data_IF_478324195216
#
_entry.id   IF_478324195216
#
_cell.length_a   1.000
_cell.length_b   1.000
_cell.length_c   1.000
_cell.angle_alpha   90.00
_cell.angle_beta   90.00
_cell.angle_gamma   90.00
#
_symmetry.space_group_name_H-M   'P 1'
#
loop_
_entity.id
_entity.type
_entity.pdbx_description
1 polymer ?
#
# COMPACT_ATOMS: atom_id res chain seq x y z
N UNK A 1 23.80 -14.20 9.99
CA UNK A 1 22.86 -14.46 9.67
C UNK A 1 22.64 -13.66 9.54
N UNK A 2 21.30 -13.45 8.43
CA UNK A 2 20.96 -12.17 8.51
C UNK A 2 19.71 -12.12 8.37
N UNK A 3 19.04 -11.12 8.63
CA UNK A 3 17.75 -11.51 8.86
C UNK A 3 16.90 -11.29 8.19
N UNK A 4 16.15 -11.40 7.54
CA UNK A 4 14.64 -11.20 6.71
C UNK A 4 14.00 -10.16 7.12
N UNK A 5 13.74 -9.07 6.40
CA UNK A 5 12.99 -8.16 6.66
C UNK A 5 11.36 -9.13 6.60
N UNK A 6 10.49 -8.88 7.32
CA UNK A 6 9.31 -10.03 7.08
C UNK A 6 8.59 -8.99 6.29
N UNK A 7 7.62 -8.45 5.35
CA UNK A 7 7.03 -7.37 4.29
C UNK A 7 5.52 -8.28 4.90
N UNK A 8 4.49 -7.56 4.84
CA UNK A 8 2.92 -8.15 4.89
C UNK A 8 2.80 -8.60 3.77
N UNK A 9 3.24 -8.51 2.59
CA UNK A 9 2.98 -9.29 0.87
C UNK A 9 4.18 -9.75 0.77
N UNK A 10 4.11 -10.87 -0.38
CA UNK A 10 5.37 -11.33 -1.14
C UNK A 10 4.80 -10.95 -2.26
N UNK A 11 5.93 -10.93 -3.20
CA UNK A 11 5.53 -11.20 -4.71
C UNK A 11 4.71 -12.11 -5.38
N UNK A 12 3.69 -12.08 -6.05
CA UNK A 12 2.57 -13.00 -6.33
C UNK A 12 1.39 -12.57 -5.60
N UNK A 13 1.37 -12.41 -4.56
CA UNK A 13 0.61 -12.28 -3.76
C UNK A 13 -0.91 -11.36 -4.47
N UNK A 14 -1.80 -11.89 -4.17
CA UNK A 14 -3.10 -11.21 -4.70
C UNK A 14 -3.91 -10.01 -3.26
N UNK A 15 -3.58 -8.60 -3.82
CA UNK A 15 -3.74 -7.57 -2.85
C UNK A 15 -4.93 -6.36 -3.49
N UNK A 16 -5.43 -5.75 -2.63
CA UNK A 16 -6.16 -4.68 -2.97
C UNK A 16 -6.23 -3.40 -2.93
N UNK A 17 -5.83 -2.36 -3.58
CA UNK A 17 -6.04 -0.99 -3.49
C UNK A 17 -7.18 -0.07 -3.22
N UNK A 18 -7.04 0.95 -2.77
CA UNK A 18 -7.76 2.11 -3.23
C UNK A 18 -7.88 2.67 -4.53
N UNK A 19 -8.62 2.63 -6.24
CA UNK A 19 -8.70 3.72 -6.72
C UNK A 19 -8.78 4.73 -5.91
N UNK A 20 -7.64 6.11 -6.30
CA UNK A 20 -7.61 7.42 -6.16
C UNK A 20 -8.26 8.25 -7.05
N UNK A 21 -9.20 7.82 -7.82
CA UNK A 21 -10.19 8.68 -8.29
C UNK A 21 -11.39 8.24 -7.99
N UNK A 22 -11.29 6.92 -8.28
CA UNK A 22 -12.87 6.42 -8.18
C UNK A 22 -13.29 5.70 -6.67
N UNK A 23 -11.99 5.58 -5.40
CA UNK A 23 -11.97 5.15 -4.55
C UNK A 23 -12.86 3.85 -4.07
N UNK A 24 -12.55 3.08 -4.88
CA UNK A 24 -13.23 1.52 -5.32
C UNK A 24 -11.91 0.88 -5.27
N UNK A 25 -12.26 -0.37 -4.61
CA UNK A 25 -11.34 -1.68 -4.26
C UNK A 25 -11.33 -2.17 -5.91
N UNK A 26 -9.69 -1.89 -6.06
CA UNK A 26 -8.53 -2.48 -6.91
C UNK A 26 -8.76 -3.57 -6.87
N UNK A 27 -8.53 -5.20 -7.47
CA UNK A 27 -7.45 -6.10 -7.08
C UNK A 27 -6.21 -6.23 -7.70
N UNK A 28 -5.59 -6.52 -7.36
CA UNK A 28 -3.99 -6.60 -8.74
C UNK A 28 -2.87 -7.48 -7.67
N UNK A 29 -1.83 -7.49 -8.19
CA UNK A 29 -0.62 -8.70 -7.20
C UNK A 29 0.69 -7.84 -7.31
N UNK A 30 1.30 -8.05 -6.29
CA UNK A 30 2.41 -7.60 -5.77
C UNK A 30 3.48 -8.01 -7.22
N UNK A 31 4.00 -7.32 -7.71
CA UNK A 31 5.32 -7.55 -8.83
C UNK A 31 6.77 -7.12 -8.34
N UNK A 32 6.91 -6.35 -7.41
CA UNK A 32 8.08 -6.66 -6.85
C UNK A 32 7.96 -5.50 -5.88
N UNK A 33 9.29 -6.22 -4.60
CA UNK A 33 9.13 -5.30 -3.11
C UNK A 33 10.34 -5.08 -3.15
N UNK A 34 10.88 -3.94 -2.75
CA UNK A 34 12.28 -2.83 -2.44
C UNK A 34 11.86 -2.56 -1.04
N UNK A 35 12.98 -2.41 -0.74
CA UNK A 35 12.65 -2.05 1.43
C UNK A 35 14.11 -0.96 1.52
N UNK A 36 14.10 0.23 1.87
CA UNK A 36 14.22 1.18 2.20
C UNK A 36 14.68 1.70 3.48
N UNK A 37 15.62 1.72 4.13
CA UNK A 37 15.41 2.39 5.58
C UNK A 37 15.39 4.09 5.21
N UNK A 38 15.16 4.85 6.18
CA UNK A 38 15.19 6.17 5.94
C UNK A 38 15.79 6.76 7.18
N UNK A 39 16.24 8.51 6.66
CA UNK A 39 17.04 8.76 7.82
C UNK A 39 16.72 8.57 9.36
N UNK A 40 15.33 8.71 9.63
CA UNK A 40 15.13 8.62 10.66
C UNK A 40 15.28 7.62 11.59
N UNK A 41 15.58 6.45 10.75
CA UNK A 41 15.51 5.33 11.01
C UNK A 41 14.31 4.17 10.82
N UNK A 42 13.46 4.75 10.13
CA UNK A 42 12.13 3.77 10.12
C UNK A 42 12.53 2.99 8.59
N UNK A 43 11.50 2.27 8.32
CA UNK A 43 11.79 0.82 6.95
C UNK A 43 10.41 1.16 6.41
N UNK A 44 10.46 1.34 5.33
CA UNK A 44 9.51 1.66 4.38
C UNK A 44 9.91 0.51 3.33
N UNK A 45 8.76 0.29 2.94
CA UNK A 45 8.23 -1.25 2.17
C UNK A 45 7.79 -0.66 0.45
N UNK A 46 8.13 -0.80 -0.42
CA UNK A 46 7.61 -0.30 -1.78
C UNK A 46 7.06 -1.27 -2.08
N UNK A 47 6.07 -1.18 -2.47
CA UNK A 47 5.43 -2.66 -3.22
C UNK A 47 5.33 -1.77 -4.74
N UNK A 48 5.70 -2.67 -6.21
CA UNK A 48 4.97 -2.32 -7.11
C UNK A 48 4.33 -3.39 -7.27
N UNK A 49 2.82 -2.73 -8.20
CA UNK A 49 2.01 -3.76 -8.36
C UNK A 49 1.90 -4.36 -9.73
N UNK A 50 0.71 -5.02 -10.47
CA UNK A 50 0.91 -5.15 -11.53
C UNK A 50 0.64 -4.05 -12.45
N UNK A 51 -0.52 -3.54 -12.10
CA UNK A 51 -0.77 -2.56 -13.02
C UNK A 51 0.06 -1.31 -12.47
N UNK A 52 1.24 -1.21 -12.26
CA UNK A 52 2.26 -0.09 -11.93
C UNK A 52 1.71 1.15 -10.99
N UNK A 53 1.19 0.51 -10.38
CA UNK A 53 1.64 1.31 -9.26
C UNK A 53 2.14 1.27 -7.67
N UNK A 54 2.98 2.19 -7.52
CA UNK A 54 3.63 2.41 -6.46
C UNK A 54 3.50 2.74 -5.15
N UNK A 55 3.43 1.93 -4.11
CA UNK A 55 2.83 1.66 -2.92
C UNK A 55 3.75 1.85 -1.98
N UNK A 56 4.10 2.79 -0.99
CA UNK A 56 5.01 2.80 -0.11
C UNK A 56 4.15 2.68 1.56
N UNK A 57 4.91 1.41 2.12
CA UNK A 57 4.16 1.47 3.78
C UNK A 57 5.35 1.18 4.31
N UNK A 58 5.50 2.53 5.64
CA UNK A 58 6.27 2.43 6.24
C UNK A 58 6.08 1.48 7.58
N UNK A 59 6.56 0.38 8.04
CA UNK A 59 7.14 0.12 8.67
C UNK A 59 6.94 0.22 10.51
N UNK A 60 5.66 -0.71 10.92
CA UNK A 60 5.21 -0.11 12.03
C UNK A 60 4.23 1.34 12.56
N UNK A 61 3.67 1.37 11.37
CA UNK A 61 2.83 2.67 11.66
C UNK A 61 1.65 1.35 10.77
N UNK A 62 0.04 2.26 11.59
CA UNK A 62 -0.91 1.63 11.21
C UNK A 62 -1.23 2.15 9.76
N UNK A 63 -1.73 1.19 8.91
CA UNK A 63 -2.50 1.59 7.79
C UNK A 63 -3.08 2.48 7.46
N UNK A 64 -3.10 3.37 6.12
CA UNK A 64 -3.92 4.19 5.07
C UNK A 64 -4.52 4.07 4.48
N UNK A 65 -5.40 4.78 3.55
CA UNK A 65 -6.11 4.27 2.57
C UNK A 65 -5.25 4.13 1.82
N UNK A 66 -3.99 4.54 1.47
CA UNK A 66 -3.27 4.23 0.08
C UNK A 66 -2.15 3.22 0.42
N UNK A 67 -2.62 2.55 1.72
CA UNK A 67 -1.97 1.38 1.46
C UNK A 67 -2.26 0.15 0.89
N UNK A 68 -1.66 -1.21 0.79
CA UNK A 68 -2.31 -2.39 0.10
C UNK A 68 -3.39 -3.18 1.18
N UNK A 69 -3.98 -3.66 1.05
CA UNK A 69 -5.06 -4.28 1.60
C UNK A 69 -5.14 -5.93 1.11
N UNK A 70 -5.55 -6.98 2.22
CA UNK A 70 -5.39 -8.26 2.08
C UNK A 70 -6.90 -8.71 1.54
N UNK A 71 -8.12 -8.27 1.66
CA UNK A 71 -8.93 -8.14 1.34
C UNK A 71 -9.88 -6.77 0.52
N UNK A 72 -10.82 -7.13 0.33
CA UNK A 72 -11.68 -5.98 -0.84
C UNK A 72 -12.53 -5.64 0.32
N UNK A 73 -12.70 -6.45 1.65
CA UNK A 73 -13.77 -6.17 2.55
C UNK A 73 -12.64 -4.81 3.11
N UNK A 74 -11.38 -5.28 3.56
CA UNK A 74 -10.47 -4.72 4.72
C UNK A 74 -10.45 -3.30 3.60
N UNK A 75 -10.03 -3.36 2.27
CA UNK A 75 -10.05 -2.08 2.04
C UNK A 75 -10.94 -1.48 1.81
N UNK A 76 -12.14 -1.86 1.78
CA UNK A 76 -13.61 -0.87 1.31
C UNK A 76 -13.66 -0.38 3.38
N UNK A 77 -13.49 -1.03 4.35
CA UNK A 77 -13.22 -0.35 5.40
C UNK A 77 -12.99 0.92 5.61
N UNK A 78 -12.18 0.98 4.94
CA UNK A 78 -10.97 2.40 5.39
C UNK A 78 -11.77 3.07 4.18
N UNK A 79 -11.20 5.02 5.04
CA UNK A 79 -12.51 5.93 4.42
C UNK A 79 -11.32 6.40 2.95
N UNK A 80 -12.28 7.34 2.63
CA UNK A 80 -12.01 7.56 0.49
C UNK A 80 -10.31 7.42 0.58
N UNK A 81 -9.64 7.40 -0.29
CA UNK A 81 -8.66 7.68 -0.27
C UNK A 81 -7.63 8.88 0.20
N UNK A 82 -8.35 9.79 -0.70
CA UNK A 82 -7.76 11.53 -0.65
C UNK A 82 -9.58 11.80 -0.01
N UNK A 83 -9.66 13.24 0.46
CA UNK A 83 -10.78 13.83 0.90
C UNK A 83 -11.09 14.45 -0.40
N UNK A 84 -12.04 14.63 -0.63
CA UNK A 84 -12.73 15.44 -1.78
C UNK A 84 -12.73 17.07 -1.63
N UNK A 85 -11.97 17.64 -1.89
CA UNK A 85 -11.79 18.85 -1.29
C UNK A 85 -11.84 19.85 -2.37
N UNK A 86 -12.15 20.31 -2.94
CA UNK A 86 -12.31 20.58 -3.73
C UNK A 86 -12.22 21.66 -3.60
N UNK A 87 -11.80 21.99 -3.09
CA UNK A 87 -11.88 23.21 -3.73
C UNK A 87 -11.83 23.93 -4.05
N UNK A 88 -11.47 24.51 -3.65
CA UNK A 88 -11.37 24.69 -3.66
C UNK A 88 -11.46 24.99 -4.11
N UNK A 89 -11.65 25.58 -4.67
CA UNK A 89 -11.12 26.00 -4.47
C UNK A 89 -11.51 26.89 -4.91
#
# INVERSE_FOLDING_TARGET
MKEELETEFKVGDIVWRKNHVTNKAIQTTVESISVKEFEDGSIGVLYLTEDITPIVQVMGKPKSSGCLFSSKEECDSYPPYRPVETKNL
#
